data_IF_623748276292
#
_entry.id   IF_623748276292
#
_cell.length_a   1.000
_cell.length_b   1.000
_cell.length_c   1.000
_cell.angle_alpha   90.00
_cell.angle_beta   90.00
_cell.angle_gamma   90.00
#
_symmetry.space_group_name_H-M   'P 1'
#
loop_
_entity.id
_entity.type
_entity.pdbx_description
1 polymer ?
#
# COMPACT_ATOMS: atom_id res chain seq x y z
N UNK A 1 17.43 -18.69 -25.26
CA UNK A 1 17.33 -18.67 -23.80
C UNK A 1 16.60 -17.01 -23.69
N UNK A 2 15.13 -17.62 -23.49
CA UNK A 2 14.14 -17.40 -22.81
C UNK A 2 14.90 -16.67 -21.80
N UNK A 3 15.41 -15.26 -21.35
CA UNK A 3 15.09 -14.52 -20.11
C UNK A 3 14.11 -14.56 -19.53
N UNK A 4 14.15 -15.66 -18.75
CA UNK A 4 13.11 -16.04 -17.38
C UNK A 4 13.18 -14.20 -16.38
N UNK A 5 11.84 -13.56 -17.05
CA UNK A 5 11.96 -11.96 -16.67
C UNK A 5 11.61 -12.18 -15.61
N UNK A 6 12.03 -12.26 -14.31
CA UNK A 6 11.73 -12.41 -12.59
C UNK A 6 10.66 -10.70 -12.71
N UNK A 7 9.30 -11.52 -12.44
CA UNK A 7 8.85 -10.51 -12.12
C UNK A 7 8.87 -9.65 -10.76
N UNK A 8 8.37 -8.10 -10.47
CA UNK A 8 9.38 -7.11 -9.51
C UNK A 8 7.95 -7.00 -9.04
N UNK A 9 8.28 -7.04 -7.62
CA UNK A 9 7.03 -6.43 -6.41
C UNK A 9 7.41 -5.33 -5.89
N UNK A 10 6.77 -4.26 -5.74
CA UNK A 10 7.06 -3.23 -4.90
C UNK A 10 5.97 -3.53 -4.12
N UNK A 11 6.68 -3.70 -2.90
CA UNK A 11 5.80 -3.87 -1.33
C UNK A 11 5.88 -2.80 -0.36
N UNK A 12 4.57 -2.26 -0.27
CA UNK A 12 4.00 -1.31 0.69
C UNK A 12 4.39 -1.60 2.29
N UNK A 13 5.36 -1.49 2.58
CA UNK A 13 5.55 -1.61 3.85
C UNK A 13 5.32 -0.77 5.22
N UNK A 14 4.22 -0.67 5.75
CA UNK A 14 3.93 0.02 6.91
C UNK A 14 4.56 -0.30 8.47
N UNK A 15 5.60 -1.21 8.43
CA UNK A 15 5.96 -1.56 9.55
C UNK A 15 5.41 -2.83 10.64
N UNK A 16 4.10 -2.83 10.25
CA UNK A 16 3.24 -4.02 10.98
C UNK A 16 3.46 -5.24 10.15
N UNK A 17 2.94 -6.62 10.62
CA UNK A 17 3.26 -8.14 10.60
C UNK A 17 2.96 -8.59 9.37
N UNK A 18 1.21 -7.13 8.84
CA UNK A 18 0.94 -8.08 7.47
C UNK A 18 1.82 -7.18 6.58
N UNK A 19 1.88 -6.15 6.93
CA UNK A 19 2.99 -6.05 5.44
C UNK A 19 4.29 -6.81 5.33
N UNK A 20 5.05 -7.16 6.28
CA UNK A 20 5.95 -8.06 6.71
C UNK A 20 5.83 -9.87 5.72
N UNK A 21 4.86 -10.24 5.85
CA UNK A 21 4.24 -11.56 5.92
C UNK A 21 4.20 -11.47 4.37
N UNK A 22 3.18 -10.66 3.70
CA UNK A 22 3.55 -9.96 2.44
C UNK A 22 4.97 -9.66 1.77
N UNK A 23 5.89 -9.31 2.11
CA UNK A 23 7.21 -9.14 1.82
C UNK A 23 7.47 -10.84 2.13
N UNK A 24 7.76 -11.10 2.97
CA UNK A 24 8.12 -12.68 2.83
C UNK A 24 7.93 -13.46 1.80
N UNK A 25 6.64 -13.60 1.35
CA UNK A 25 5.64 -14.53 0.32
C UNK A 25 5.92 -14.28 -0.74
N UNK A 26 5.90 -12.71 -1.18
CA UNK A 26 6.29 -12.46 -2.59
C UNK A 26 7.74 -12.77 -2.84
N UNK A 27 8.42 -12.65 -1.85
CA UNK A 27 10.06 -13.07 -2.27
C UNK A 27 10.43 -14.65 -2.62
N UNK A 28 9.46 -15.61 -1.48
CA UNK A 28 8.99 -16.96 -1.43
C UNK A 28 8.72 -17.52 -2.89
N UNK A 29 7.73 -16.44 -3.69
CA UNK A 29 7.40 -17.10 -4.75
C UNK A 29 8.34 -16.49 -6.10
N UNK A 30 9.29 -15.94 -5.52
CA UNK A 30 10.63 -15.93 -6.78
C UNK A 30 10.37 -14.29 -7.28
N UNK A 31 9.85 -13.30 -6.66
CA UNK A 31 9.77 -12.00 -7.30
C UNK A 31 11.02 -11.35 -6.70
N UNK A 32 11.59 -10.49 -7.62
CA UNK A 32 12.49 -9.10 -7.22
C UNK A 32 11.78 -8.30 -6.55
N UNK A 33 11.78 -8.23 -5.39
CA UNK A 33 11.33 -7.16 -4.25
C UNK A 33 11.64 -6.00 -3.48
N UNK A 34 10.91 -5.01 -3.77
CA UNK A 34 11.85 -3.66 -2.95
C UNK A 34 10.58 -3.46 -1.53
N UNK A 35 11.43 -3.16 -0.38
CA UNK A 35 10.28 -3.01 0.60
C UNK A 35 10.36 -0.83 0.32
N UNK A 36 9.25 -0.57 0.24
CA UNK A 36 9.18 0.94 0.45
C UNK A 36 8.25 1.39 1.64
N UNK A 37 7.98 2.63 2.24
CA UNK A 37 7.42 2.95 3.29
C UNK A 37 6.85 4.56 2.90
N UNK A 38 6.07 4.72 2.94
CA UNK A 38 5.33 6.21 2.33
C UNK A 38 6.07 7.16 3.61
N UNK A 39 6.79 8.07 3.28
CA UNK A 39 6.52 9.59 4.81
C UNK A 39 5.62 10.26 3.90
N UNK A 40 4.48 10.58 5.20
CA UNK A 40 2.98 11.22 4.79
C UNK A 40 2.96 12.10 5.54
N UNK A 41 3.76 12.53 6.50
CA UNK A 41 4.05 13.80 7.46
C UNK A 41 5.34 14.27 8.56
N UNK A 42 5.92 15.17 8.44
CA UNK A 42 7.14 15.59 9.19
C UNK A 42 6.28 15.36 10.98
N UNK A 43 7.02 14.82 11.85
CA UNK A 43 6.59 14.63 13.16
C UNK A 43 6.75 15.94 13.71
N UNK A 44 7.28 17.07 13.52
CA UNK A 44 7.25 18.39 13.94
C UNK A 44 5.80 18.85 13.89
N UNK A 45 5.13 18.72 12.45
CA UNK A 45 3.72 19.01 11.96
C UNK A 45 2.25 18.69 12.32
N UNK A 46 2.63 17.57 13.37
CA UNK A 46 1.53 16.41 14.02
C UNK A 46 0.76 16.79 15.02
N UNK A 47 1.50 17.46 16.11
CA UNK A 47 1.41 17.46 17.52
C UNK A 47 1.03 16.47 18.06
N UNK A 48 0.88 14.97 17.84
CA UNK A 48 0.85 14.00 18.16
C UNK A 48 1.98 13.21 18.49
N UNK A 49 1.76 12.57 20.05
CA UNK A 49 2.67 11.23 20.30
C UNK A 49 3.14 10.71 19.87
N UNK A 50 4.39 10.77 19.39
CA UNK A 50 5.21 9.39 18.54
C UNK A 50 4.85 8.28 18.77
N UNK A 51 3.82 7.42 19.56
CA UNK A 51 3.39 6.50 19.51
C UNK A 51 2.14 5.92 18.97
N UNK A 52 1.41 6.77 18.14
CA UNK A 52 -0.25 6.50 17.51
C UNK A 52 -0.34 7.24 15.80
N UNK A 53 0.89 6.93 15.17
CA UNK A 53 0.83 7.51 13.75
C UNK A 53 0.90 6.08 12.85
N UNK A 54 0.67 6.30 11.86
CA UNK A 54 0.67 4.88 10.55
C UNK A 54 1.74 5.08 9.98
N UNK A 55 2.89 5.55 10.24
CA UNK A 55 4.11 6.11 9.96
C UNK A 55 5.18 6.94 10.62
N UNK A 56 5.42 6.17 11.87
CA UNK A 56 5.97 7.12 13.00
C UNK A 56 7.77 6.29 12.34
N UNK A 57 8.40 7.20 12.85
CA UNK A 57 9.74 6.59 12.59
C UNK A 57 10.38 5.16 13.26
N UNK A 58 9.75 4.70 14.49
CA UNK A 58 9.73 3.16 14.91
C UNK A 58 9.24 2.35 13.23
N UNK A 59 8.31 2.82 13.11
CA UNK A 59 8.07 1.47 12.13
C UNK A 59 8.28 1.68 10.68
N UNK A 60 8.88 3.03 10.36
CA UNK A 60 10.10 3.35 9.08
C UNK A 60 11.31 2.57 9.47
N UNK A 61 11.64 2.17 11.02
CA UNK A 61 12.68 1.24 11.22
C UNK A 61 12.31 -0.15 11.60
N UNK A 62 11.22 -0.48 11.95
CA UNK A 62 10.49 -2.28 11.94
C UNK A 62 10.52 -2.56 10.55
N UNK A 63 9.74 -1.85 9.41
CA UNK A 63 10.28 -1.83 8.19
C UNK A 63 11.03 -2.07 7.39
N UNK A 64 12.46 -1.37 7.88
CA UNK A 64 13.93 -0.98 7.20
C UNK A 64 14.54 -2.53 7.71
N UNK A 65 14.34 -2.88 8.97
CA UNK A 65 15.11 -4.36 9.67
C UNK A 65 14.53 -5.83 9.27
N UNK A 66 13.02 -5.30 8.88
CA UNK A 66 12.14 -6.67 8.37
C UNK A 66 12.70 -6.80 6.71
N UNK A 67 12.71 -5.88 6.11
CA UNK A 67 13.41 -5.72 4.94
C UNK A 67 15.39 -6.36 4.90
N UNK A 68 15.89 -5.84 5.66
CA UNK A 68 17.03 -5.99 5.81
C UNK A 68 17.35 -7.56 5.85
N UNK A 69 16.63 -8.16 7.17
CA UNK A 69 16.97 -9.49 7.43
C UNK A 69 16.30 -10.41 6.31
N UNK A 70 15.57 -10.37 5.04
CA UNK A 70 14.94 -10.69 4.22
C UNK A 70 15.81 -10.35 2.81
N UNK A 71 17.07 -9.31 3.26
CA UNK A 71 17.79 -9.12 1.72
C UNK A 71 17.06 -8.52 0.70
N UNK A 72 15.72 -7.83 1.04
CA UNK A 72 15.17 -6.84 0.18
C UNK A 72 15.32 -5.25 0.42
N UNK A 73 16.12 -4.54 -1.12
CA UNK A 73 16.57 -3.06 -0.58
C UNK A 73 14.64 -2.65 -0.19
N UNK A 74 15.08 -1.48 0.38
CA UNK A 74 14.08 -0.45 0.81
C UNK A 74 14.26 0.84 1.07
N UNK A 75 12.85 1.36 0.56
CA UNK A 75 12.83 2.72 0.70
C UNK A 75 12.02 3.54 1.44
N UNK A 76 12.36 4.97 1.42
CA UNK A 76 11.29 5.95 2.02
C UNK A 76 11.06 6.86 0.59
N UNK A 77 9.75 6.91 0.01
CA UNK A 77 9.08 7.80 -0.31
C UNK A 77 8.71 8.89 0.35
N UNK A 78 9.03 10.15 0.07
CA UNK A 78 8.42 11.14 0.48
C UNK A 78 7.22 12.08 -0.05
N UNK A 79 5.86 11.89 0.40
CA UNK A 79 4.57 12.33 0.21
C UNK A 79 4.17 13.02 1.02
N UNK A 80 4.31 13.56 1.98
CA UNK A 80 4.05 14.76 2.83
C UNK A 80 3.58 15.80 2.29
N UNK A 81 4.19 16.65 1.03
CA UNK A 81 3.36 17.47 0.61
C UNK A 81 2.10 17.51 -0.09
N UNK A 82 1.72 16.10 -0.81
CA UNK A 82 0.56 15.52 -0.91
C UNK A 82 -0.60 14.87 -0.06
N UNK A 83 -0.23 14.25 1.03
CA UNK A 83 -0.43 14.26 2.19
C UNK A 83 -0.84 15.14 2.89
N UNK A 84 -0.62 16.59 2.99
CA UNK A 84 -1.58 17.84 3.48
C UNK A 84 -2.47 18.12 2.62
N UNK A 85 -2.04 18.30 1.22
CA UNK A 85 -3.49 18.63 -0.19
C UNK A 85 -4.25 17.64 -0.44
N UNK A 86 -4.46 16.19 -0.66
CA UNK A 86 -4.86 15.31 -1.26
C UNK A 86 -5.70 14.72 0.05
N UNK A 87 -4.98 14.86 1.42
CA UNK A 87 -6.13 13.94 2.68
C UNK A 87 -6.41 15.14 3.56
N UNK A 88 -5.27 15.61 3.88
CA UNK A 88 -5.81 16.61 4.85
C UNK A 88 -6.27 17.99 5.19
N UNK A 89 -5.81 18.53 3.77
CA UNK A 89 -7.05 19.50 3.11
C UNK A 89 -8.21 19.64 2.99
N UNK A 90 -8.55 18.32 2.37
CA UNK A 90 -9.61 17.92 1.82
C UNK A 90 -10.70 17.50 3.53
N UNK A 91 -9.98 16.74 3.94
CA UNK A 91 -10.47 16.36 5.20
C UNK A 91 -11.07 17.43 6.01
N UNK A 92 -10.13 18.21 6.44
CA UNK A 92 -10.60 19.54 6.66
C UNK A 92 -11.78 20.52 6.17
N UNK A 93 -11.47 20.36 4.97
CA UNK A 93 -12.76 20.94 3.78
C UNK A 93 -14.46 20.30 4.34
N UNK A 94 -13.95 18.98 4.48
CA UNK A 94 -15.25 17.95 4.44
C UNK A 94 -16.11 18.36 5.68
N UNK A 95 -15.15 18.46 6.54
CA UNK A 95 -15.71 18.41 7.93
C UNK A 95 -16.32 20.01 8.31
N UNK A 96 -15.97 20.93 7.44
CA UNK A 96 -15.75 22.21 7.30
C UNK A 96 -17.35 22.25 7.16
N UNK A 97 -18.15 21.46 6.05
CA UNK A 97 -19.29 21.36 5.60
C UNK A 97 -20.16 20.62 5.48
N UNK A 98 -20.06 20.12 7.17
CA UNK A 98 -21.00 19.14 8.21
C UNK A 98 -21.09 17.90 7.26
N UNK A 99 -19.78 17.21 6.35
CA UNK A 99 -19.69 15.86 6.08
C UNK A 99 -18.87 14.93 7.18
N UNK A 100 -18.91 14.03 7.11
CA UNK A 100 -18.05 12.74 8.08
C UNK A 100 -17.17 12.02 6.82
N UNK A 101 -16.33 12.73 6.76
CA UNK A 101 -15.20 12.32 6.01
C UNK A 101 -14.14 10.63 6.34
N UNK A 102 -13.69 10.20 5.42
CA UNK A 102 -12.94 8.83 5.91
C UNK A 102 -11.36 9.12 5.40
N UNK A 103 -10.23 9.42 6.24
CA UNK A 103 -8.71 10.21 5.05
C UNK A 103 -8.78 8.87 4.62
N UNK A 104 -8.60 7.59 5.30
CA UNK A 104 -8.15 6.46 4.77
C UNK A 104 -8.86 6.04 3.31
N UNK A 105 -9.68 6.71 3.01
CA UNK A 105 -10.08 6.15 1.79
C UNK A 105 -9.27 7.28 0.96
N UNK A 106 -9.31 8.72 1.11
CA UNK A 106 -8.54 9.88 0.24
C UNK A 106 -6.71 8.72 0.32
N UNK A 107 -6.35 8.63 1.17
CA UNK A 107 -4.72 7.61 1.75
C UNK A 107 -4.45 7.15 0.49
N UNK A 108 -5.50 6.39 0.57
CA UNK A 108 -5.88 4.77 -0.21
C UNK A 108 -5.86 4.74 -1.88
N UNK A 109 -6.76 6.00 -2.14
CA UNK A 109 -6.72 6.62 -3.47
C UNK A 109 -5.41 7.26 -4.00
N UNK A 110 -5.36 8.64 -3.63
CA UNK A 110 -4.37 9.81 -4.12
C UNK A 110 -3.04 9.07 -3.77
N UNK A 111 -2.47 8.81 -2.69
CA UNK A 111 -1.53 8.58 -2.34
C UNK A 111 -0.60 6.64 -2.81
N UNK A 112 -1.22 5.98 -2.13
CA UNK A 112 -1.10 4.53 -2.10
C UNK A 112 -0.97 3.92 -3.31
N UNK A 113 -2.36 4.43 -4.26
CA UNK A 113 -2.31 3.75 -5.32
C UNK A 113 -2.36 4.65 -6.55
N UNK A 114 -2.52 5.61 -6.28
CA UNK A 114 -2.19 7.20 -7.16
C UNK A 114 -0.53 6.92 -7.67
N UNK A 115 0.08 7.39 -6.74
CA UNK A 115 1.55 7.95 -6.09
C UNK A 115 2.48 6.77 -6.22
N UNK A 116 1.99 5.66 -5.56
CA UNK A 116 2.65 4.78 -5.62
C UNK A 116 2.59 4.16 -7.13
N UNK A 117 1.65 3.93 -7.59
CA UNK A 117 1.52 2.94 -8.96
C UNK A 117 2.17 3.96 -9.88
N UNK A 118 2.44 5.27 -9.94
CA UNK A 118 2.99 6.27 -10.98
C UNK A 118 4.59 5.71 -10.86
N UNK A 119 5.19 5.66 -9.39
CA UNK A 119 6.18 5.41 -8.67
C UNK A 119 6.58 3.85 -9.75
N UNK A 120 5.74 2.41 -9.04
CA UNK A 120 6.53 1.56 -9.21
C UNK A 120 6.84 1.62 -11.04
N UNK A 121 5.63 2.13 -11.96
CA UNK A 121 6.03 2.15 -12.97
C UNK A 121 7.42 2.71 -13.40
N UNK A 122 7.45 4.17 -12.88
CA UNK A 122 8.59 5.23 -13.18
C UNK A 122 9.94 4.08 -12.63
N UNK A 123 9.63 3.08 -11.67
CA UNK A 123 10.87 2.07 -11.91
C UNK A 123 10.72 0.75 -12.01
N UNK A 124 9.85 0.63 -13.12
CA UNK A 124 9.69 -0.48 -13.78
C UNK A 124 9.57 -1.95 -12.87
N UNK A 125 8.26 -1.49 -11.92
CA UNK A 125 8.05 -2.75 -11.48
C UNK A 125 6.82 -3.07 -11.96
N UNK A 126 6.29 -4.58 -11.67
CA UNK A 126 5.39 -4.98 -12.30
C UNK A 126 3.83 -4.64 -11.05
N UNK A 127 4.26 -5.12 -9.89
CA UNK A 127 3.03 -4.87 -9.17
C UNK A 127 3.66 -4.13 -7.71
N UNK A 128 2.23 -3.98 -7.49
CA UNK A 128 2.67 -3.19 -5.83
C UNK A 128 1.62 -4.47 -4.88
N UNK A 129 2.69 -4.52 -3.73
CA UNK A 129 2.07 -5.50 -2.91
C UNK A 129 1.30 -4.87 -1.60
N UNK A 130 0.74 -5.15 -0.74
CA UNK A 130 0.40 -4.22 0.38
C UNK A 130 -0.42 -5.58 0.99
N UNK A 131 -0.17 -5.08 2.43
CA UNK A 131 -1.15 -5.98 3.49
C UNK A 131 -2.83 -6.02 4.00
N UNK A 132 -3.15 -5.05 2.68
CA UNK A 132 -4.54 -5.39 3.25
C UNK A 132 -5.52 -5.82 2.53
N UNK A 133 -6.42 -6.47 4.04
CA UNK A 133 -7.44 -7.34 3.62
C UNK A 133 -8.52 -7.47 2.73
N UNK A 134 -7.72 -7.80 1.17
CA UNK A 134 -9.05 -8.00 0.32
C UNK A 134 -8.40 -8.91 -0.95
N UNK A 135 -9.51 -9.36 -2.02
CA UNK A 135 -8.96 -10.42 -3.03
C UNK A 135 -9.06 -9.45 -4.10
N UNK A 136 -7.92 -9.69 -4.85
CA UNK A 136 -8.02 -9.14 -6.71
C UNK A 136 -7.65 -10.71 -7.37
N UNK A 137 -9.07 -10.78 -8.20
CA UNK A 137 -9.05 -11.69 -9.19
C UNK A 137 -9.49 -11.84 -10.33
N UNK A 138 -9.21 -12.20 -11.45
CA UNK A 138 -9.44 -11.83 -12.82
C UNK A 138 -10.19 -12.92 -13.12
N UNK A 139 -11.38 -12.21 -13.71
CA UNK A 139 -12.67 -13.48 -13.68
C UNK A 139 -12.62 -12.80 -15.62
N UNK A 140 -12.51 -14.34 -16.21
CA UNK A 140 -12.28 -14.72 -17.73
C UNK A 140 -13.61 -14.24 -18.30
N UNK A 141 -14.69 -14.96 -17.37
CA UNK A 141 -16.05 -14.44 -18.40
C UNK A 141 -16.23 -13.19 -18.72
N UNK A 142 -15.97 -12.29 -17.48
CA UNK A 142 -16.39 -10.27 -17.05
C UNK A 142 -15.22 -9.84 -17.97
N UNK A 143 -13.91 -10.68 -18.77
CA UNK A 143 -12.61 -10.01 -19.04
C UNK A 143 -12.67 -8.59 -18.23
N UNK A 144 -12.27 -8.76 -16.61
CA UNK A 144 -12.08 -7.75 -15.74
C UNK A 144 -11.61 -8.25 -14.53
N UNK A 145 -10.82 -7.70 -14.08
CA UNK A 145 -10.75 -7.82 -12.84
C UNK A 145 -11.60 -7.29 -11.47
N UNK A 146 -12.24 -8.26 -10.86
CA UNK A 146 -12.96 -8.10 -9.26
C UNK A 146 -12.06 -7.87 -8.43
N UNK A 147 -12.43 -6.96 -7.79
CA UNK A 147 -11.86 -6.88 -6.38
C UNK A 147 -12.85 -7.52 -5.18
N UNK A 148 -12.93 -8.64 -4.29
CA UNK A 148 -13.10 -8.91 -3.61
C UNK A 148 -13.37 -8.78 -2.28
N UNK A 149 -13.74 -8.88 -1.05
CA UNK A 149 -14.33 -8.83 0.32
C UNK A 149 -13.09 -10.46 0.75
N UNK A 150 -12.46 -9.69 1.55
CA UNK A 150 -10.91 -10.77 2.62
C UNK A 150 -11.95 -12.04 2.67
N UNK A 151 -11.26 -13.38 2.60
CA UNK A 151 -11.41 -14.46 3.36
C UNK A 151 -12.27 -14.17 4.84
N UNK A 152 -11.34 -13.74 5.67
CA UNK A 152 -11.95 -13.39 6.85
C UNK A 152 -12.80 -11.92 7.15
N UNK A 153 -14.28 -12.23 7.08
CA UNK A 153 -14.90 -10.94 6.88
C UNK A 153 -14.84 -10.11 8.10
N UNK A 154 -14.44 -10.15 9.01
CA UNK A 154 -14.08 -9.51 10.29
C UNK A 154 -13.14 -8.45 10.03
N UNK A 155 -12.15 -8.70 9.46
CA UNK A 155 -10.97 -8.12 8.98
C UNK A 155 -11.16 -7.10 7.16
N UNK A 156 -12.28 -7.57 6.53
CA UNK A 156 -11.95 -6.94 5.30
C UNK A 156 -12.15 -5.26 5.22
N UNK A 157 -10.85 -4.66 4.64
CA UNK A 157 -10.82 -3.79 4.09
C UNK A 157 -11.33 -3.19 2.33
N UNK A 158 -11.94 -4.15 1.65
CA UNK A 158 -12.23 -3.94 0.52
C UNK A 158 -12.93 -2.47 0.20
N UNK A 159 -13.46 -2.30 1.55
CA UNK A 159 -14.10 -0.86 1.02
C UNK A 159 -12.95 0.15 1.07
N UNK A 160 -12.02 0.15 1.56
CA UNK A 160 -10.95 1.16 1.39
C UNK A 160 -10.45 1.67 -0.38
N UNK A 161 -10.76 0.72 -1.03
CA UNK A 161 -10.10 -0.04 -2.30
C UNK A 161 -11.32 0.25 -3.17
N UNK A 162 -11.99 0.28 -3.23
CA UNK A 162 -12.99 0.28 -3.96
C UNK A 162 -13.33 1.53 -5.48
N UNK A 163 -12.52 2.32 -5.34
CA UNK A 163 -11.93 3.48 -5.73
C UNK A 163 -10.95 2.71 -7.26
N UNK A 164 -10.58 1.76 -6.73
CA UNK A 164 -9.40 1.19 -7.89
C UNK A 164 -9.85 0.92 -9.41
N UNK A 165 -9.07 1.67 -10.44
CA UNK A 165 -9.37 0.99 -11.58
C UNK A 165 -9.19 -0.22 -12.44
N UNK A 166 -9.66 -0.92 -13.18
CA UNK A 166 -8.93 -2.26 -13.63
C UNK A 166 -7.62 -1.67 -13.54
N UNK A 167 -7.10 -1.06 -14.44
CA UNK A 167 -5.07 -1.08 -14.83
C UNK A 167 -4.75 -1.17 -13.14
N UNK A 168 -5.00 -0.61 -12.51
CA UNK A 168 -4.90 -0.61 -10.58
C UNK A 168 -4.91 -1.78 -10.30
N UNK A 169 -5.81 -2.50 -10.67
CA UNK A 169 -6.16 -3.89 -10.27
C UNK A 169 -5.55 -4.96 -10.75
N UNK A 170 -4.92 -4.68 -12.12
CA UNK A 170 -4.16 -5.39 -12.57
C UNK A 170 -3.05 -5.55 -11.48
N UNK A 171 -2.74 -4.38 -11.38
CA UNK A 171 -1.49 -4.58 -10.38
C UNK A 171 -1.08 -4.56 -9.44
N UNK A 172 -1.68 -4.89 -8.69
CA UNK A 172 -1.69 -4.74 -6.81
C UNK A 172 -2.38 -6.65 -6.68
N UNK A 173 -1.53 -6.78 -5.67
CA UNK A 173 -1.11 -7.49 -5.01
C UNK A 173 -1.69 -7.66 -3.50
N UNK A 174 -3.04 -7.77 -2.59
CA UNK A 174 -3.41 -7.57 -1.79
C UNK A 174 -3.06 -8.88 -1.12
N UNK A 175 -2.97 -9.45 0.39
CA UNK A 175 -2.17 -10.17 0.81
C UNK A 175 -3.16 -10.61 1.94
N UNK A 176 -4.50 -11.20 0.86
CA UNK A 176 -5.67 -12.13 1.48
C UNK A 176 -5.40 -13.22 2.04
N UNK A 177 -4.43 -14.27 1.68
CA UNK A 177 -4.28 -15.91 1.48
C UNK A 177 -3.78 -16.15 2.57
N UNK A 178 -3.14 -15.34 3.46
CA UNK A 178 -2.17 -15.92 4.49
C UNK A 178 -3.20 -16.07 5.77
N UNK A 179 -4.39 -16.35 5.51
CA UNK A 179 -4.97 -16.50 6.60
C UNK A 179 -6.17 -17.56 5.81
#
# INVERSE_FOLDING_TARGET
>A
MESDNMKKALIAMSGGVDSSVAAYLMKEHGYDCIGVTMKLFQNEDAGVSRKKSCCSLDDVEDARNVCYRMGIRYYVFNFSERFKEDVMDRFVDAYEHGATPNPCIDCNRYLKFDKMFQRMRELEYDYIVTGHYARVEYDEEKNRYLLKKAVDDTKDQSYVLYMLTQEQLAHISPVSYTH
#
